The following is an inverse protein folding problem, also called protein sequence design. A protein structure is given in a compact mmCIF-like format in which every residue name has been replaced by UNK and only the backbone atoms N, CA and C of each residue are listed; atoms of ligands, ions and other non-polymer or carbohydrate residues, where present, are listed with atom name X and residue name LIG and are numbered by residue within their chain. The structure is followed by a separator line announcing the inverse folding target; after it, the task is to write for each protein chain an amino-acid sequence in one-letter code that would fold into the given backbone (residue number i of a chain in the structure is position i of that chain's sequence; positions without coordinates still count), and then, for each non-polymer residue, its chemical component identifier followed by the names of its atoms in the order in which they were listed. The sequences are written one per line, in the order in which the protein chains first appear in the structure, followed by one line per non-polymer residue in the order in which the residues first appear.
data_IF_921833179471
#
_entry.id   IF_921833179471
#
_cell.length_a   1.000
_cell.length_b   1.000
_cell.length_c   1.000
_cell.angle_alpha   90.00
_cell.angle_beta   90.00
_cell.angle_gamma   90.00
#
_symmetry.space_group_name_H-M   'P 1'
#
loop_
_entity.id
_entity.type
_entity.pdbx_description
1 polymer ?
#
# COMPACT_ATOMS: atom_id res chain seq x y z
N UNK A 1 -12.57 12.67 12.58
CA UNK A 1 -12.34 11.92 12.35
C UNK A 1 -12.64 11.04 10.71
N UNK A 2 -11.38 10.84 9.97
CA UNK A 2 -11.98 10.26 8.91
C UNK A 2 -12.89 9.30 8.56
N UNK A 3 -13.60 9.61 7.67
CA UNK A 3 -14.64 8.23 8.17
C UNK A 3 -14.03 7.64 6.76
N UNK A 4 -13.27 5.91 7.32
CA UNK A 4 -13.35 5.15 6.40
C UNK A 4 -14.46 4.46 5.54
N UNK A 5 -14.75 5.39 4.24
CA UNK A 5 -15.67 4.73 3.52
C UNK A 5 -15.27 4.26 2.38
N UNK A 6 -15.03 2.87 3.06
CA UNK A 6 -14.97 1.38 2.03
C UNK A 6 -14.83 1.33 0.01
N UNK A 7 -14.16 2.06 -0.17
CA UNK A 7 -14.81 2.17 -1.69
C UNK A 7 -15.28 0.54 -2.13
N UNK A 8 -15.95 0.91 -2.53
CA UNK A 8 -16.47 -0.48 -3.25
C UNK A 8 -17.21 -0.42 -5.04
N UNK A 9 -16.60 -1.64 -5.70
CA UNK A 9 -17.04 -0.66 -7.26
C UNK A 9 -17.58 -2.55 -7.59
N UNK A 10 -18.60 -2.93 -9.16
CA UNK A 10 -18.80 -3.35 -9.20
C UNK A 10 -18.16 -3.20 -10.65
N UNK A 11 -17.40 -4.54 -11.37
CA UNK A 11 -16.69 -4.74 -12.73
C UNK A 11 -17.26 -5.63 -13.75
N UNK A 12 -17.23 -5.42 -14.58
CA UNK A 12 -17.79 -6.77 -15.62
C UNK A 12 -16.73 -6.54 -16.64
N UNK A 13 -16.69 -8.39 -17.21
CA UNK A 13 -15.96 -8.80 -17.83
C UNK A 13 -16.31 -9.78 -18.77
N UNK A 14 -15.61 -10.13 -19.72
CA UNK A 14 -15.80 -11.65 -20.45
C UNK A 14 -15.71 -12.63 -19.74
N UNK A 15 -14.38 -13.12 -19.02
CA UNK A 15 -14.53 -13.79 -17.99
C UNK A 15 -13.97 -13.17 -16.71
N UNK A 16 -14.41 -13.57 -15.58
CA UNK A 16 -13.96 -13.12 -14.11
C UNK A 16 -12.33 -13.07 -14.00
N UNK A 17 -11.55 -13.29 -14.43
CA UNK A 17 -10.09 -12.29 -14.56
C UNK A 17 -10.21 -10.92 -15.30
N UNK A 18 -10.41 -10.93 -16.76
CA UNK A 18 -10.68 -9.56 -16.94
C UNK A 18 -11.78 -8.52 -16.14
N UNK A 19 -12.63 -8.85 -15.64
CA UNK A 19 -13.63 -8.15 -14.20
C UNK A 19 -12.59 -7.59 -13.12
N UNK A 20 -12.00 -8.77 -12.78
CA UNK A 20 -11.28 -8.55 -11.48
C UNK A 20 -10.37 -7.34 -12.20
N UNK A 21 -9.23 -7.48 -13.03
CA UNK A 21 -8.29 -6.78 -13.46
C UNK A 21 -8.87 -5.35 -13.76
N UNK A 22 -9.78 -5.18 -14.31
CA UNK A 22 -10.14 -3.99 -14.98
C UNK A 22 -10.88 -3.18 -13.28
N UNK A 23 -11.31 -3.85 -12.39
CA UNK A 23 -11.50 -3.15 -11.17
C UNK A 23 -10.33 -2.82 -10.36
N UNK A 24 -9.54 -3.66 -10.32
CA UNK A 24 -8.23 -3.15 -9.68
C UNK A 24 -7.53 -2.23 -10.41
N UNK A 25 -7.68 -2.51 -11.65
CA UNK A 25 -7.08 -0.90 -12.20
C UNK A 25 -8.15 0.68 -12.12
N UNK A 26 -9.19 0.61 -11.97
CA UNK A 26 -9.70 1.66 -11.90
C UNK A 26 -9.84 1.96 -10.04
N UNK A 27 -9.39 1.01 -9.56
CA UNK A 27 -9.76 1.37 -8.45
C UNK A 27 -7.67 2.10 -7.84
N UNK A 28 -7.07 1.59 -8.56
CA UNK A 28 -5.44 1.93 -8.55
C UNK A 28 -4.73 1.27 -6.96
N UNK A 29 -5.36 0.04 -7.04
CA UNK A 29 -4.86 -0.69 -5.61
C UNK A 29 -4.74 -2.19 -6.00
N UNK A 30 -3.82 -3.00 -4.96
CA UNK A 30 -3.54 -4.17 -4.87
C UNK A 30 -4.28 -5.08 -5.08
N UNK A 31 -4.48 -6.56 -5.29
CA UNK A 31 -5.27 -7.47 -5.01
C UNK A 31 -5.47 -8.09 -3.64
N UNK A 32 -4.32 -7.32 -2.93
CA UNK A 32 -3.81 -7.88 -1.69
C UNK A 32 -4.99 -6.93 -0.49
N UNK A 33 -4.73 -5.86 -1.15
CA UNK A 33 -6.07 -4.85 -0.58
C UNK A 33 -7.21 -4.88 -0.80
N UNK A 34 -7.48 -5.37 -1.51
CA UNK A 34 -9.47 -5.99 -1.96
C UNK A 34 -10.09 -7.05 -2.07
N UNK A 35 -11.15 -6.81 -1.33
CA UNK A 35 -11.95 -8.39 -1.11
C UNK A 35 -12.84 -8.25 -2.56
N UNK A 36 -12.55 -9.63 -3.01
CA UNK A 36 -12.94 -9.94 -4.81
C UNK A 36 -14.49 -10.88 -4.05
N UNK A 37 -15.69 -10.44 -4.13
CA UNK A 37 -16.53 -11.36 -4.49
C UNK A 37 -17.29 -11.12 -6.23
N UNK A 38 -17.51 -12.81 -6.35
CA UNK A 38 -17.88 -12.98 -7.78
C UNK A 38 -19.55 -13.39 -7.92
N UNK A 39 -20.24 -12.52 -8.04
CA UNK A 39 -21.69 -12.00 -8.19
C UNK A 39 -22.52 -13.15 -9.44
N UNK A 40 -21.40 -12.94 -10.62
CA UNK A 40 -22.11 -14.02 -11.77
C UNK A 40 -20.57 -14.29 -12.48
N UNK A 41 -20.42 -15.76 -12.61
CA UNK A 41 -19.74 -16.35 -13.53
C UNK A 41 -19.99 -16.08 -15.04
N UNK A 42 -18.61 -16.32 -15.65
CA UNK A 42 -18.84 -16.05 -17.25
C UNK A 42 -19.28 -17.68 -17.77
N UNK A 43 -20.60 -17.70 -18.62
CA UNK A 43 -20.54 -19.19 -19.00
C UNK A 43 -20.58 -18.66 -20.68
N UNK A 44 -19.34 -19.70 -21.03
CA UNK A 44 -19.42 -20.14 -22.02
C UNK A 44 -20.07 -21.38 -22.63
N UNK A 45 -21.25 -20.17 -23.33
CA UNK A 45 -22.19 -21.45 -24.52
C UNK A 45 -21.44 -21.83 -25.65
N UNK A 46 -22.99 -22.75 -26.19
CA UNK A 46 -21.89 -23.41 -26.99
C UNK A 46 -22.06 -22.52 -28.34
N UNK A 47 -20.60 -22.97 -28.86
CA UNK A 47 -20.57 -21.90 -30.07
C UNK A 47 -20.71 -20.56 -30.11
N UNK A 48 -20.86 -19.53 -28.71
CA UNK A 48 -20.70 -18.18 -28.17
C UNK A 48 -22.00 -17.73 -28.03
N UNK A 49 -23.07 -18.77 -28.30
CA UNK A 49 -24.42 -18.32 -28.17
C UNK A 49 -24.99 -18.24 -26.78
N UNK A 50 -25.27 -17.22 -26.18
CA UNK A 50 -25.67 -17.53 -24.95
C UNK A 50 -24.74 -16.99 -24.30
N UNK A 51 -23.70 -16.28 -24.27
CA UNK A 51 -22.58 -15.84 -23.49
C UNK A 51 -22.61 -15.18 -22.29
N UNK A 52 -22.84 -15.52 -21.42
CA UNK A 52 -23.14 -14.20 -19.61
C UNK A 52 -21.71 -13.91 -19.71
N UNK A 53 -21.65 -12.88 -19.60
CA UNK A 53 -20.41 -11.76 -18.76
C UNK A 53 -20.30 -12.36 -17.69
N UNK A 54 -19.41 -12.36 -16.92
CA UNK A 54 -18.68 -12.24 -15.34
C UNK A 54 -19.02 -10.89 -14.81
N UNK A 55 -19.64 -10.81 -13.68
CA UNK A 55 -19.72 -9.48 -12.99
C UNK A 55 -18.87 -9.95 -11.49
N UNK A 56 -18.31 -8.96 -10.91
CA UNK A 56 -17.24 -9.32 -10.05
C UNK A 56 -17.64 -7.98 -8.95
N UNK A 57 -17.17 -7.81 -7.51
CA UNK A 57 -17.30 -6.72 -6.94
C UNK A 57 -16.21 -6.61 -5.80
N UNK A 58 -15.65 -5.69 -6.11
CA UNK A 58 -14.36 -5.22 -5.27
C UNK A 58 -14.44 -4.51 -4.32
N UNK A 59 -14.62 -4.83 -3.18
CA UNK A 59 -14.25 -3.93 -1.80
C UNK A 59 -12.77 -3.74 -1.50
N UNK A 60 -12.55 -2.72 -1.39
CA UNK A 60 -11.30 -1.92 -0.57
C UNK A 60 -11.43 -2.24 0.94
N UNK A 61 -9.81 -3.49 1.03
CA UNK A 61 -9.76 -3.70 2.65
C UNK A 61 -9.76 -2.65 3.32
N UNK A 62 -10.10 -2.06 5.13
CA UNK A 62 -9.53 -1.49 5.56
C UNK A 62 -8.16 -1.49 5.85
N UNK A 63 -7.06 -0.07 5.57
CA UNK A 63 -5.83 -0.40 5.37
C UNK A 63 -5.69 -1.18 7.46
N UNK A 64 -5.29 -1.91 7.15
CA UNK A 64 -4.17 -2.14 8.40
C UNK A 64 -2.95 -1.68 8.31
N UNK A 65 -3.18 -0.53 9.51
CA UNK A 65 -1.99 0.39 9.50
C UNK A 65 -0.83 -0.88 9.69
N UNK A 66 0.28 -0.67 8.92
CA UNK A 66 1.32 -1.54 9.15
C UNK A 66 2.42 -0.65 10.13
N UNK A 67 2.11 -1.53 11.11
CA UNK A 67 2.81 -0.74 12.57
C UNK A 67 4.48 -1.63 11.60
N UNK A 68 5.22 -0.53 11.84
CA UNK A 68 6.39 -0.07 11.37
C UNK A 68 6.94 -1.15 12.63
N UNK A 69 7.94 -2.53 12.11
CA UNK A 69 8.37 -3.14 12.94
C UNK A 69 9.31 -2.88 13.96
N UNK A 70 9.01 -2.43 15.66
CA UNK A 70 10.04 -1.66 16.51
C UNK A 70 11.31 -1.58 16.11
N UNK A 71 11.79 -2.81 15.72
CA UNK A 71 13.30 -3.04 14.97
C UNK A 71 13.65 -1.74 14.41
N UNK A 72 12.66 -1.21 13.11
CA UNK A 72 13.26 -0.37 12.38
C UNK A 72 12.86 0.64 12.82
N UNK A 73 12.25 1.75 13.66
CA UNK A 73 12.63 2.53 14.67
C UNK A 73 13.62 3.06 15.28
N UNK A 74 13.99 1.60 15.97
CA UNK A 74 15.45 1.84 17.17
C UNK A 74 16.63 1.60 16.15
N UNK A 75 16.68 1.49 14.93
CA UNK A 75 17.67 1.76 14.01
C UNK A 75 17.68 3.41 13.65
N UNK A 76 16.85 4.16 13.61
CA UNK A 76 16.90 5.31 13.00
C UNK A 76 17.32 6.17 14.41
N UNK A 77 16.95 6.29 15.48
CA UNK A 77 17.35 6.64 16.58
C UNK A 77 18.84 6.32 17.31
N UNK A 78 19.00 5.27 16.76
CA UNK A 78 20.36 5.34 17.25
C UNK A 78 21.94 5.57 16.13
N UNK A 79 20.99 6.38 14.78
CA UNK A 79 21.60 6.59 13.85
C UNK A 79 21.89 8.24 14.04
N UNK A 80 20.55 9.06 14.53
CA UNK A 80 20.81 10.61 15.02
C UNK A 80 21.55 10.38 16.40
N UNK A 81 21.33 9.65 17.11
CA UNK A 81 22.10 9.52 18.24
C UNK A 81 23.58 9.68 18.27
N UNK A 82 24.15 9.04 16.84
CA UNK A 82 25.59 8.87 16.67
C UNK A 82 26.19 10.04 16.32
N UNK A 83 25.11 10.93 15.33
CA UNK A 83 25.67 12.08 14.42
C UNK A 83 25.92 13.20 15.73
N UNK A 84 24.58 13.51 16.19
CA UNK A 84 25.25 14.59 17.36
C UNK A 84 26.02 14.62 18.40
N UNK A 85 26.14 13.33 18.54
CA UNK A 85 27.81 13.12 19.20
C UNK A 85 29.09 13.38 18.40
N UNK A 86 28.74 13.21 16.87
CA UNK A 86 30.28 14.12 16.47
C UNK A 86 30.36 15.02 16.30
N UNK A 87 29.16 15.97 16.12
CA UNK A 87 29.24 17.53 15.91
C UNK A 87 29.82 18.24 16.97
N UNK A 88 29.15 17.95 18.17
CA UNK A 88 29.85 18.26 19.17
C UNK A 88 31.35 17.77 19.98
N UNK A 89 31.82 16.90 19.34
CA UNK A 89 33.33 16.93 19.32
C UNK A 89 34.14 17.53 18.27
N UNK A 90 33.47 17.74 17.58
CA UNK A 90 34.33 18.99 16.21
C UNK A 90 34.44 20.28 16.86
N UNK A 91 32.88 20.81 17.11
CA UNK A 91 33.09 22.03 17.70
C UNK A 91 34.15 22.43 18.95
N UNK A 92 34.12 21.56 20.04
CA UNK A 92 34.76 21.63 21.28
C UNK A 92 36.49 21.89 20.24
N UNK A 93 36.90 20.80 19.33
CA UNK A 93 38.22 20.86 18.69
C UNK A 93 38.80 22.18 18.05
N UNK A 94 37.54 23.15 17.44
CA UNK A 94 37.48 24.07 16.99
C UNK A 94 37.74 25.29 17.41
N UNK A 95 36.94 25.29 19.11
CA UNK A 95 37.25 26.64 20.04
C UNK A 95 38.31 26.16 20.72
N UNK A 96 38.94 25.20 21.09
CA UNK A 96 40.51 24.91 21.61
C UNK A 96 41.48 25.75 21.09
N UNK A 97 41.90 25.57 19.93
CA UNK A 97 42.70 26.23 18.79
C UNK A 97 42.53 27.71 18.60
N UNK A 98 41.56 27.98 19.46
CA UNK A 98 41.15 30.05 19.29
C UNK A 98 41.84 30.69 20.35
N UNK A 99 42.07 29.90 21.41
CA UNK A 99 42.80 30.42 22.93
C UNK A 99 44.11 30.30 22.92
N UNK A 100 44.76 30.19 22.13
CA UNK A 100 46.33 30.04 21.85
C UNK A 100 47.17 30.81 20.45
N UNK A 101 46.10 32.05 20.27
CA UNK A 101 47.04 33.42 19.77
C UNK A 101 46.31 34.42 19.81
#
# INVERSE_FOLDING_TARGET
MESTELKTIQSTGKSVDEAIFKGLQQMEISIDEVTIEIIQQETKGILGIGAKPAIVKLTQKPAEEYELPEYMKKAEERREHRDDRRDRRDDRRRNDRRDDS
#
